data_IF_841848270678
#
_entry.id   IF_841848270678
#
_cell.length_a   1.000
_cell.length_b   1.000
_cell.length_c   1.000
_cell.angle_alpha   90.00
_cell.angle_beta   90.00
_cell.angle_gamma   90.00
#
_symmetry.space_group_name_H-M   'P 1'
#
loop_
_entity.id
_entity.type
_entity.pdbx_description
1 polymer ?
#
# COMPACT_ATOMS: atom_id res chain seq x y z
N UNK A 1 14.84 -42.83 -1.76
CA UNK A 1 16.37 -43.30 -2.28
C UNK A 1 16.31 -43.07 -3.50
N UNK A 2 16.97 -41.69 -4.00
CA UNK A 2 17.18 -41.60 -5.10
C UNK A 2 17.14 -40.23 -5.56
N UNK A 3 18.51 -39.39 -5.83
CA UNK A 3 19.38 -38.26 -5.58
C UNK A 3 18.38 -37.61 -7.31
N UNK A 4 18.15 -36.48 -7.77
CA UNK A 4 18.29 -35.88 -9.27
C UNK A 4 18.48 -34.75 -9.03
N UNK A 5 19.60 -34.37 -9.37
CA UNK A 5 20.90 -33.36 -9.59
C UNK A 5 20.03 -32.35 -10.19
N UNK A 6 20.26 -30.85 -9.73
CA UNK A 6 20.60 -29.50 -10.40
C UNK A 6 22.21 -28.99 -10.21
N UNK A 7 22.79 -29.51 -11.66
CA UNK A 7 24.03 -28.38 -11.75
C UNK A 7 23.21 -27.17 -12.52
N UNK A 8 23.34 -25.96 -12.67
CA UNK A 8 24.30 -25.63 -13.26
C UNK A 8 24.42 -23.77 -12.57
N UNK A 9 25.66 -23.35 -12.23
CA UNK A 9 26.93 -22.97 -13.22
C UNK A 9 26.43 -21.86 -13.74
N UNK A 10 26.96 -20.49 -13.02
CA UNK A 10 27.28 -19.71 -13.10
C UNK A 10 28.34 -18.63 -12.03
N UNK A 11 29.41 -18.97 -11.75
CA UNK A 11 30.26 -18.49 -10.71
C UNK A 11 30.77 -17.24 -12.09
N UNK A 12 30.87 -16.21 -11.54
CA UNK A 12 31.98 -14.91 -11.84
C UNK A 12 31.44 -14.22 -10.38
N UNK A 13 32.92 -14.10 -9.97
CA UNK A 13 33.01 -12.99 -8.48
C UNK A 13 32.73 -11.51 -8.96
N UNK A 14 32.05 -10.82 -7.83
CA UNK A 14 32.03 -9.63 -7.30
C UNK A 14 31.93 -9.94 -5.75
N UNK A 15 32.71 -10.26 -5.18
CA UNK A 15 32.82 -10.11 -3.62
C UNK A 15 32.94 -8.94 -3.09
N UNK A 16 31.83 -8.40 -2.82
CA UNK A 16 31.50 -7.57 -1.73
C UNK A 16 30.47 -8.29 -0.69
N UNK A 17 31.12 -8.53 0.46
CA UNK A 17 29.94 -8.89 1.54
C UNK A 17 29.03 -7.42 1.96
N UNK A 18 28.13 -7.84 1.55
CA UNK A 18 26.99 -6.94 2.29
C UNK A 18 27.21 -7.29 3.22
N UNK A 19 27.60 -6.34 4.37
CA UNK A 19 27.19 -6.59 5.90
C UNK A 19 26.18 -6.46 5.86
N UNK A 20 25.51 -7.37 6.37
CA UNK A 20 23.87 -6.95 6.38
C UNK A 20 23.50 -6.05 7.98
N UNK A 21 22.72 -4.73 7.36
CA UNK A 21 22.94 -3.73 8.01
C UNK A 21 22.19 -4.14 9.54
N UNK A 22 22.07 -4.05 10.38
CA UNK A 22 21.63 -4.06 11.36
C UNK A 22 20.15 -2.59 11.59
N UNK A 23 20.46 -1.97 10.62
CA UNK A 23 19.20 -0.84 11.20
C UNK A 23 18.75 -0.52 9.75
N UNK A 24 17.58 0.22 9.95
CA UNK A 24 17.05 0.59 8.64
C UNK A 24 16.39 1.94 8.39
N UNK A 25 16.79 2.67 7.87
CA UNK A 25 17.18 4.37 7.82
C UNK A 25 15.89 4.20 6.50
N UNK A 26 15.05 5.66 7.83
CA UNK A 26 13.82 6.12 7.30
C UNK A 26 13.44 7.70 7.14
N UNK A 27 12.89 7.82 5.82
CA UNK A 27 12.55 9.46 5.72
C UNK A 27 10.67 9.63 6.42
N UNK A 28 10.74 10.36 6.86
CA UNK A 28 9.81 10.73 8.08
C UNK A 28 10.04 9.98 9.29
N UNK A 29 9.25 11.26 9.92
CA UNK A 29 9.18 10.95 11.84
C UNK A 29 7.72 10.93 12.41
N UNK A 30 7.55 9.68 12.78
CA UNK A 30 5.72 9.71 13.66
C UNK A 30 4.85 11.14 14.84
N UNK A 31 6.64 11.45 15.23
CA UNK A 31 6.06 12.40 15.93
C UNK A 31 6.14 13.85 15.74
N UNK A 32 6.84 14.07 14.10
CA UNK A 32 6.51 15.50 13.97
C UNK A 32 5.96 15.81 13.84
N UNK A 33 5.36 17.33 13.82
CA UNK A 33 4.20 18.21 13.40
C UNK A 33 4.63 19.44 13.29
N UNK A 34 3.77 19.40 11.90
CA UNK A 34 3.60 20.94 11.19
C UNK A 34 2.69 21.83 11.92
N UNK A 35 2.23 22.65 12.31
CA UNK A 35 1.15 23.78 12.98
C UNK A 35 1.36 25.31 12.39
N UNK A 36 1.06 25.11 11.04
CA UNK A 36 1.19 26.80 9.92
C UNK A 36 2.20 26.54 10.02
N UNK A 37 2.89 27.83 10.67
CA UNK A 37 4.88 27.84 10.54
C UNK A 37 5.88 27.03 11.12
N UNK A 38 5.27 26.70 12.60
CA UNK A 38 5.53 26.07 13.33
C UNK A 38 5.76 24.90 13.06
N UNK A 39 7.20 24.12 13.38
CA UNK A 39 7.62 22.71 13.31
C UNK A 39 7.83 22.16 14.71
N UNK A 40 7.13 21.29 15.40
CA UNK A 40 7.30 20.54 16.44
C UNK A 40 7.38 19.22 16.97
N UNK A 41 8.85 18.45 17.22
CA UNK A 41 8.58 17.57 17.85
C UNK A 41 7.50 16.83 19.00
N UNK A 42 6.89 16.16 19.06
CA UNK A 42 6.01 15.70 20.14
C UNK A 42 6.16 14.25 20.68
N UNK A 43 7.44 14.33 20.96
CA UNK A 43 7.65 12.74 21.75
C UNK A 43 7.69 12.51 23.17
N UNK A 44 6.50 11.46 23.34
CA UNK A 44 6.59 10.69 24.74
C UNK A 44 5.86 11.99 25.30
N UNK A 45 4.72 13.08 24.90
CA UNK A 45 3.98 13.71 25.04
C UNK A 45 5.15 15.11 25.32
N UNK A 46 6.02 14.91 25.37
CA UNK A 46 6.97 16.16 25.30
C UNK A 46 6.62 16.78 24.06
N UNK A 47 6.10 18.18 23.88
CA UNK A 47 6.41 19.11 23.02
C UNK A 47 7.92 20.20 22.65
N UNK A 48 8.14 19.91 21.74
CA UNK A 48 9.96 20.61 21.73
C UNK A 48 9.82 21.20 20.23
N UNK A 49 9.98 22.60 20.42
CA UNK A 49 9.64 23.52 18.67
C UNK A 49 11.37 23.20 18.42
N UNK A 50 11.25 23.15 17.02
CA UNK A 50 12.66 22.28 16.39
C UNK A 50 12.70 22.90 14.86
N UNK A 51 14.28 23.16 14.59
CA UNK A 51 14.42 23.29 13.28
C UNK A 51 14.41 22.56 12.41
N UNK A 52 14.00 22.09 11.62
CA UNK A 52 13.46 20.83 10.40
C UNK A 52 14.19 21.70 9.43
N UNK A 53 15.55 20.42 9.20
CA UNK A 53 15.80 20.26 7.88
C UNK A 53 15.86 18.73 7.33
N UNK A 54 15.14 19.12 6.19
CA UNK A 54 15.11 17.90 5.31
C UNK A 54 16.53 17.19 4.82
N UNK A 55 16.66 15.96 5.22
CA UNK A 55 17.57 15.94 4.91
C UNK A 55 17.14 14.19 4.08
N UNK A 56 17.63 13.98 2.59
CA UNK A 56 17.41 12.70 2.53
C UNK A 56 18.48 11.58 3.40
N UNK A 57 17.63 10.07 3.79
CA UNK A 57 18.20 9.55 4.99
C UNK A 57 19.50 8.55 4.14
N UNK A 58 19.39 8.38 2.80
CA UNK A 58 20.76 7.88 2.20
C UNK A 58 22.01 8.30 2.45
N UNK A 59 22.04 9.70 2.97
CA UNK A 59 23.22 10.51 3.44
C UNK A 59 23.85 9.77 4.43
N UNK A 60 23.41 9.32 5.37
CA UNK A 60 23.39 8.56 6.45
C UNK A 60 23.53 6.51 6.12
N UNK A 61 24.27 6.23 4.68
CA UNK A 61 23.50 5.24 4.43
C UNK A 61 25.14 4.28 4.56
N UNK A 62 26.20 5.00 5.19
CA UNK A 62 27.46 4.62 5.61
C UNK A 62 27.09 3.64 7.04
N UNK A 63 26.03 4.03 8.02
CA UNK A 63 26.09 3.55 8.93
C UNK A 63 25.46 1.99 9.05
N UNK A 64 25.82 1.06 9.81
CA UNK A 64 25.04 0.12 9.65
C UNK A 64 24.97 -0.67 10.96
N UNK A 65 24.75 0.14 11.80
CA UNK A 65 24.34 0.00 13.06
C UNK A 65 24.18 1.14 14.33
N UNK A 66 23.48 0.87 15.67
CA UNK A 66 23.36 1.30 16.22
C UNK A 66 24.16 2.71 16.74
N UNK A 67 25.52 2.21 17.32
CA UNK A 67 26.66 3.22 17.79
C UNK A 67 27.20 3.99 16.80
N UNK A 68 27.48 3.55 15.34
CA UNK A 68 27.65 4.42 14.48
C UNK A 68 27.01 5.54 14.18
N UNK A 69 25.24 5.72 14.30
CA UNK A 69 24.45 6.36 13.83
C UNK A 69 24.72 7.41 15.34
N UNK A 70 25.12 7.48 16.13
CA UNK A 70 25.80 8.36 17.27
C UNK A 70 26.67 9.31 17.21
N UNK A 71 27.38 9.42 16.36
CA UNK A 71 27.96 10.15 15.47
C UNK A 71 27.60 11.47 14.94
N UNK A 72 26.17 11.18 14.15
CA UNK A 72 25.50 12.02 13.57
C UNK A 72 24.40 12.95 14.38
N UNK A 73 24.32 12.64 15.38
CA UNK A 73 23.60 13.46 16.27
C UNK A 73 23.76 14.96 16.19
N UNK A 74 22.64 15.62 16.15
CA UNK A 74 22.88 16.98 16.06
C UNK A 74 23.86 17.83 17.47
N UNK A 75 24.49 18.93 17.22
CA UNK A 75 24.84 19.50 17.93
C UNK A 75 24.05 20.16 19.22
N UNK A 76 23.35 20.67 18.44
CA UNK A 76 21.78 21.84 18.88
C UNK A 76 20.54 20.57 18.96
N UNK A 77 20.15 20.76 20.10
CA UNK A 77 18.90 20.06 20.85
C UNK A 77 17.53 20.41 20.30
N UNK A 78 17.49 21.22 19.24
CA UNK A 78 16.30 22.27 18.69
C UNK A 78 16.58 21.38 17.32
N UNK A 79 17.38 21.12 16.47
CA UNK A 79 17.41 20.52 15.24
C UNK A 79 17.18 18.87 15.05
N UNK A 80 16.12 19.12 13.62
CA UNK A 80 15.38 18.23 13.45
C UNK A 80 15.92 17.61 11.92
N UNK A 81 16.09 16.39 11.59
CA UNK A 81 16.25 15.84 9.86
C UNK A 81 15.52 15.21 9.67
N UNK A 82 14.12 15.14 10.46
CA UNK A 82 12.99 14.81 9.93
C UNK A 82 12.98 12.72 9.58
N UNK A 83 14.38 12.67 10.25
CA UNK A 83 14.71 11.22 9.67
C UNK A 83 15.03 10.68 10.45
N UNK A 84 14.49 9.00 10.89
CA UNK A 84 14.84 8.41 11.87
C UNK A 84 15.44 7.01 11.35
N UNK A 85 15.68 6.18 12.08
CA UNK A 85 15.98 4.78 11.76
C UNK A 85 15.35 3.52 12.87
N UNK A 86 15.11 2.21 12.33
CA UNK A 86 14.92 1.15 12.91
C UNK A 86 15.88 0.43 13.06
N UNK A 87 16.09 0.34 14.94
CA UNK A 87 17.23 -0.60 15.23
C UNK A 87 16.86 -2.38 15.17
N UNK A 88 17.12 -3.12 14.49
CA UNK A 88 16.88 -4.27 14.52
C UNK A 88 16.87 -5.24 15.62
N UNK A 89 17.64 -5.30 16.28
CA UNK A 89 18.23 -5.77 17.32
C UNK A 89 17.34 -5.30 18.95
N UNK A 90 16.95 -4.46 18.94
CA UNK A 90 15.93 -4.11 20.20
C UNK A 90 14.78 -3.63 19.26
N UNK A 91 14.53 -4.30 18.39
CA UNK A 91 13.51 -3.43 17.63
C UNK A 91 12.43 -2.16 18.45
N UNK A 92 13.52 -0.96 18.28
CA UNK A 92 12.72 0.07 18.35
C UNK A 92 13.38 0.85 17.34
N UNK A 93 12.75 2.32 17.46
CA UNK A 93 12.78 3.36 16.52
C UNK A 93 13.35 4.26 17.43
N UNK A 94 14.53 5.09 16.44
CA UNK A 94 15.15 6.30 17.20
C UNK A 94 15.42 7.57 16.14
N UNK A 95 15.22 8.50 16.71
CA UNK A 95 16.04 9.93 16.19
C UNK A 95 17.35 9.83 15.63
N UNK A 96 17.17 10.39 14.24
CA UNK A 96 18.91 10.40 13.90
C UNK A 96 19.44 11.68 14.64
N UNK A 97 18.52 12.90 14.53
CA UNK A 97 19.25 13.97 14.93
C UNK A 97 19.53 13.95 16.56
N UNK A 98 18.77 13.09 17.41
CA UNK A 98 18.53 13.46 18.69
C UNK A 98 19.33 11.75 19.02
N UNK A 99 19.23 11.29 18.43
CA UNK A 99 19.59 9.78 19.00
C UNK A 99 18.16 9.27 20.10
N UNK A 100 16.86 9.89 20.53
CA UNK A 100 16.03 9.49 21.18
C UNK A 100 15.56 8.09 20.55
N UNK A 101 14.90 7.55 21.60
CA UNK A 101 13.98 6.45 21.33
C UNK A 101 12.83 7.00 21.06
N UNK A 102 12.00 7.14 20.01
CA UNK A 102 10.76 7.55 19.96
C UNK A 102 9.60 6.97 20.71
N UNK A 103 9.09 7.84 20.95
CA UNK A 103 7.88 7.03 22.37
C UNK A 103 6.44 7.89 21.85
N UNK A 104 5.36 7.29 21.93
CA UNK A 104 4.16 7.52 21.87
C UNK A 104 3.36 7.32 23.13
N UNK A 105 2.45 8.07 24.12
CA UNK A 105 2.27 7.94 25.64
C UNK A 105 2.66 7.00 26.30
N UNK A 106 3.82 6.88 26.43
CA UNK A 106 5.04 6.09 27.43
C UNK A 106 5.48 5.26 27.50
N UNK A 107 4.88 4.37 25.89
CA UNK A 107 5.89 3.71 25.40
C UNK A 107 6.05 3.62 23.98
N UNK A 108 7.60 2.95 24.00
CA UNK A 108 8.66 2.64 23.27
C UNK A 108 7.59 2.69 21.53
N UNK A 109 8.22 3.50 20.44
CA UNK A 109 7.53 2.47 18.72
C UNK A 109 8.41 1.26 18.20
N UNK A 110 7.49 0.65 18.09
CA UNK A 110 8.54 -0.97 17.92
C UNK A 110 8.40 -0.63 16.17
N UNK A 111 9.77 -1.22 16.23
CA UNK A 111 10.45 -1.48 14.48
C UNK A 111 9.35 -1.61 13.45
N UNK A 112 9.01 -3.05 14.16
CA UNK A 112 7.88 -3.71 12.88
C UNK A 112 6.78 -2.90 12.86
N UNK A 113 6.19 -2.28 13.63
CA UNK A 113 4.69 -1.61 13.88
C UNK A 113 5.05 -0.21 12.65
N UNK A 114 6.44 0.59 12.85
CA UNK A 114 6.59 1.60 11.73
C UNK A 114 7.22 0.83 10.24
N UNK A 115 7.82 -0.41 10.29
CA UNK A 115 7.33 -1.17 8.84
C UNK A 115 6.05 -1.32 7.99
N UNK A 116 5.37 -1.74 8.84
CA UNK A 116 4.10 -1.85 8.70
C UNK A 116 3.27 -0.56 8.36
N UNK A 117 3.47 0.95 9.04
CA UNK A 117 3.05 1.82 8.70
C UNK A 117 3.81 2.29 7.15
N UNK A 118 4.76 2.06 7.17
CA UNK A 118 5.63 1.99 5.87
C UNK A 118 5.13 1.50 5.06
N UNK A 119 5.21 0.38 4.43
CA UNK A 119 4.91 -0.35 3.72
C UNK A 119 3.28 -0.10 3.40
N UNK A 120 2.24 0.15 4.10
CA UNK A 120 1.01 0.78 4.05
C UNK A 120 1.29 2.39 3.10
N UNK A 121 1.72 3.11 3.89
CA UNK A 121 1.35 4.75 3.12
C UNK A 121 2.36 4.75 1.84
N UNK A 122 3.47 3.91 1.29
CA UNK A 122 4.09 3.66 0.34
C UNK A 122 3.19 2.98 -0.84
N UNK A 123 2.88 3.72 -1.30
CA UNK A 123 1.85 3.46 -2.76
C UNK A 123 2.61 3.82 -3.87
N UNK A 124 4.12 3.85 -3.88
CA UNK A 124 4.62 3.59 -4.99
C UNK A 124 6.20 2.39 -4.28
N UNK A 125 6.70 1.72 -5.24
CA UNK A 125 7.57 0.34 -5.00
C UNK A 125 8.61 1.18 -3.56
N UNK A 126 8.80 0.27 -3.19
CA UNK A 126 9.32 0.67 -1.56
C UNK A 126 10.99 0.62 -2.34
N UNK A 127 11.12 1.60 -2.63
CA UNK A 127 12.57 2.72 -2.71
C UNK A 127 12.39 3.48 -1.74
N UNK A 128 13.67 3.75 -0.98
CA UNK A 128 13.94 4.74 -0.23
C UNK A 128 13.84 5.75 -0.20
N UNK A 129 12.87 6.43 -1.11
CA UNK A 129 13.11 8.02 -1.59
C UNK A 129 11.34 8.63 -1.06
N UNK A 130 10.57 7.50 -0.96
CA UNK A 130 9.31 7.99 -0.55
C UNK A 130 8.62 8.83 0.44
N UNK A 131 8.39 9.74 0.30
CA UNK A 131 8.11 11.19 1.25
C UNK A 131 7.10 10.33 2.43
N UNK A 132 7.83 10.54 3.04
CA UNK A 132 5.80 9.58 4.35
C UNK A 132 5.92 10.87 4.56
N UNK A 133 4.40 10.92 4.99
CA UNK A 133 3.76 11.69 5.36
C UNK A 133 3.66 11.53 7.47
N UNK A 134 3.83 12.68 8.07
CA UNK A 134 4.31 12.21 9.46
C UNK A 134 3.12 12.20 10.22
N UNK A 135 2.22 12.43 9.74
CA UNK A 135 0.85 12.76 10.50
C UNK A 135 -0.14 11.24 10.34
N UNK A 136 0.33 10.34 8.89
CA UNK A 136 -0.17 9.48 8.62
C UNK A 136 0.70 8.67 9.11
N UNK A 137 1.88 8.37 9.13
CA UNK A 137 2.50 7.42 10.09
C UNK A 137 1.73 7.27 11.62
N UNK A 138 2.00 8.32 12.23
CA UNK A 138 1.30 8.47 13.61
C UNK A 138 0.17 7.72 13.54
N UNK A 139 -0.94 8.35 12.90
CA UNK A 139 -2.71 7.92 13.09
C UNK A 139 -2.10 6.31 12.87
N UNK A 140 -1.44 5.89 11.79
CA UNK A 140 -1.25 4.24 11.55
C UNK A 140 -1.42 3.68 12.90
N UNK A 141 0.14 3.83 13.62
CA UNK A 141 1.00 3.27 14.45
C UNK A 141 0.00 4.01 15.92
N UNK A 142 -0.83 4.50 16.07
CA UNK A 142 -1.92 4.31 17.03
C UNK A 142 -2.76 3.36 17.17
N UNK A 143 -3.72 3.57 15.77
CA UNK A 143 -4.90 2.60 14.97
C UNK A 143 -4.29 1.12 15.38
N UNK A 144 -3.60 0.43 14.45
CA UNK A 144 -3.18 -0.32 14.25
C UNK A 144 -1.85 -1.21 14.28
N UNK A 145 -1.64 -0.85 15.60
CA UNK A 145 -0.04 -0.47 16.33
C UNK A 145 -0.52 -1.95 17.44
N UNK A 146 0.16 -2.92 17.47
CA UNK A 146 -0.43 -4.03 18.75
C UNK A 146 0.10 -3.37 19.99
N UNK A 147 1.02 -2.45 20.01
CA UNK A 147 1.64 -1.89 21.49
C UNK A 147 0.61 -0.89 21.65
N UNK A 148 -0.09 -0.14 21.03
CA UNK A 148 -1.03 0.94 21.41
C UNK A 148 -2.87 0.68 21.51
N UNK A 149 -2.96 -0.41 21.29
CA UNK A 149 -4.38 -1.30 21.16
C UNK A 149 -4.50 -1.00 22.43
N UNK A 150 -4.24 -0.43 23.46
CA UNK A 150 -5.16 -0.36 24.62
C UNK A 150 -5.61 1.24 24.47
N UNK A 151 -4.93 2.09 24.06
CA UNK A 151 -5.18 3.74 24.52
C UNK A 151 -6.14 4.03 23.68
N UNK A 152 -6.88 3.41 22.72
CA UNK A 152 -8.06 3.75 22.26
C UNK A 152 -9.51 2.70 22.24
N UNK A 153 -10.68 3.43 23.02
CA UNK A 153 -11.56 2.57 23.05
C UNK A 153 -12.02 1.95 22.02
N UNK A 154 -13.04 0.93 21.72
CA UNK A 154 -12.88 -0.20 20.41
C UNK A 154 -13.87 1.13 19.44
N UNK A 155 -14.42 2.10 19.84
CA UNK A 155 -15.40 3.55 19.05
C UNK A 155 -14.56 4.09 18.24
N UNK A 156 -13.81 4.17 19.26
CA UNK A 156 -12.13 4.90 18.43
C UNK A 156 -11.73 4.03 17.39
N UNK A 157 -11.23 2.92 17.57
CA UNK A 157 -10.35 2.25 16.59
C UNK A 157 -11.33 1.63 15.83
N UNK A 158 -12.67 1.44 16.11
CA UNK A 158 -13.51 1.47 14.78
C UNK A 158 -13.76 2.95 13.84
N UNK A 159 -14.20 3.97 14.57
CA UNK A 159 -13.75 4.98 13.79
C UNK A 159 -12.33 5.30 12.74
N UNK A 160 -11.24 5.31 13.20
CA UNK A 160 -9.95 5.59 12.59
C UNK A 160 -10.04 4.26 11.50
N UNK A 161 -10.32 2.77 11.83
CA UNK A 161 -10.25 2.00 11.07
C UNK A 161 -11.08 2.39 9.52
N UNK A 162 -12.28 2.53 10.15
CA UNK A 162 -13.04 3.08 8.73
C UNK A 162 -12.60 4.07 7.94
N UNK A 163 -12.14 5.54 8.59
CA UNK A 163 -11.51 6.89 8.18
C UNK A 163 -10.78 6.36 6.89
N UNK A 164 -9.60 5.35 7.99
CA UNK A 164 -8.48 4.54 7.11
C UNK A 164 -9.12 3.65 5.62
N UNK A 165 -9.59 2.85 6.00
CA UNK A 165 -10.14 2.09 4.53
C UNK A 165 -11.55 2.74 3.66
N UNK A 166 -11.97 3.67 4.07
CA UNK A 166 -12.74 4.62 3.55
C UNK A 166 -11.31 5.37 2.46
N UNK A 167 -10.41 6.25 2.91
CA UNK A 167 -9.13 6.96 2.72
C UNK A 167 -8.64 6.65 1.36
N UNK A 168 -8.66 5.04 2.01
CA UNK A 168 -7.25 3.83 0.62
C UNK A 168 -8.38 3.64 -0.22
N UNK A 169 -9.00 3.14 0.35
CA UNK A 169 -10.21 2.63 -0.75
C UNK A 169 -10.67 3.59 -2.16
N UNK A 170 -10.79 5.14 -1.60
CA UNK A 170 -10.99 5.91 -2.71
C UNK A 170 -9.83 6.34 -3.45
N UNK A 171 -8.68 6.03 -3.00
CA UNK A 171 -7.36 6.55 -3.38
C UNK A 171 -7.04 5.14 -4.60
N UNK A 172 -7.04 4.40 -4.29
CA UNK A 172 -7.26 3.45 -5.33
C UNK A 172 -8.58 3.54 -6.01
N UNK A 173 -9.86 3.48 -6.37
CA UNK A 173 -10.53 3.87 -7.16
C UNK A 173 -9.86 5.05 -7.63
N UNK A 174 -9.51 6.19 -7.41
CA UNK A 174 -9.10 6.88 -8.23
C UNK A 174 -7.67 6.31 -9.03
N UNK A 175 -6.57 6.04 -8.39
CA UNK A 175 -5.89 5.88 -9.43
C UNK A 175 -6.35 4.71 -10.53
N UNK A 176 -6.99 3.55 -10.42
CA UNK A 176 -7.82 2.41 -11.37
C UNK A 176 -8.10 3.24 -12.26
N UNK A 177 -8.93 4.16 -12.08
CA UNK A 177 -9.97 5.15 -13.21
C UNK A 177 -8.83 5.92 -14.15
N UNK A 178 -7.76 6.47 -13.64
CA UNK A 178 -6.61 6.93 -14.13
C UNK A 178 -5.83 6.13 -14.99
N UNK A 179 -5.78 4.82 -14.65
CA UNK A 179 -4.99 3.97 -15.35
C UNK A 179 -5.84 2.96 -16.92
N UNK A 180 -6.87 2.84 -16.26
CA UNK A 180 -7.61 1.72 -16.96
C UNK A 180 -8.56 2.11 -18.14
N UNK A 181 -8.22 1.87 -19.62
CA UNK A 181 -8.63 2.54 -20.89
C UNK A 181 -10.19 2.59 -21.03
N UNK A 182 -10.64 1.99 -20.07
CA UNK A 182 -12.17 1.59 -20.27
C UNK A 182 -12.52 2.77 -19.22
N UNK A 183 -12.13 3.24 -18.08
CA UNK A 183 -12.46 3.85 -17.61
C UNK A 183 -12.32 5.74 -17.99
N UNK A 184 -13.73 6.23 -17.62
CA UNK A 184 -13.05 8.22 -17.28
C UNK A 184 -12.31 8.36 -15.93
N UNK A 185 -11.30 9.03 -15.87
CA UNK A 185 -10.96 9.77 -14.47
C UNK A 185 -12.19 10.02 -13.42
N UNK A 186 -12.46 9.57 -12.23
CA UNK A 186 -13.40 10.03 -11.57
C UNK A 186 -12.76 10.98 -10.86
N UNK A 187 -11.53 11.64 -10.41
CA UNK A 187 -11.03 12.36 -9.95
C UNK A 187 -9.23 12.35 -9.59
N UNK A 188 -9.07 13.10 -8.76
CA UNK A 188 -7.71 13.13 -8.43
C UNK A 188 -7.38 12.76 -6.82
N UNK A 189 -6.52 12.85 -6.50
CA UNK A 189 -6.07 12.66 -5.27
C UNK A 189 -6.18 13.54 -4.32
N UNK A 190 -5.85 14.98 -5.06
CA UNK A 190 -5.79 16.23 -4.29
C UNK A 190 -7.68 16.29 -4.28
N UNK A 191 -8.41 15.88 -4.62
CA UNK A 191 -9.59 15.99 -4.51
C UNK A 191 -10.45 15.29 -3.30
N UNK A 192 -9.35 14.66 -2.69
CA UNK A 192 -9.71 13.69 -1.73
C UNK A 192 -9.17 14.25 -0.07
N UNK A 193 -8.13 14.88 -0.56
CA UNK A 193 -7.94 15.80 0.50
C UNK A 193 -8.44 17.32 1.05
N UNK A 194 -9.17 17.76 -0.15
CA UNK A 194 -9.82 18.40 0.02
C UNK A 194 -11.30 18.58 0.72
N UNK A 195 -11.80 16.91 0.58
CA UNK A 195 -12.96 16.56 0.98
C UNK A 195 -13.94 16.29 0.05
N UNK A 196 -14.05 16.62 -0.71
CA UNK A 196 -14.99 16.42 -2.04
C UNK A 196 -15.78 14.71 -1.72
N UNK A 197 -17.13 15.00 -1.74
CA UNK A 197 -17.97 14.03 -1.22
C UNK A 197 -17.55 12.68 -2.08
N UNK A 198 -17.01 12.01 -1.42
CA UNK A 198 -16.68 10.54 -1.68
C UNK A 198 -17.40 8.99 -2.00
N UNK A 199 -18.81 9.56 -1.83
CA UNK A 199 -19.50 8.70 -2.00
C UNK A 199 -19.44 8.65 -3.69
N UNK A 200 -19.86 10.18 -4.33
CA UNK A 200 -19.70 10.53 -5.59
C UNK A 200 -18.54 9.72 -6.40
N UNK A 201 -17.00 9.92 -5.65
CA UNK A 201 -16.54 9.54 -6.73
C UNK A 201 -16.51 7.53 -6.36
N UNK A 202 -16.96 6.88 -5.19
CA UNK A 202 -16.87 5.28 -5.36
C UNK A 202 -18.34 5.17 -6.25
N UNK A 203 -19.47 5.90 -5.92
CA UNK A 203 -20.46 5.68 -7.12
C UNK A 203 -20.17 5.56 -8.59
N UNK A 204 -19.59 6.73 -9.17
CA UNK A 204 -19.25 6.43 -10.56
C UNK A 204 -17.96 5.81 -10.28
N UNK A 205 -17.16 5.56 -9.69
CA UNK A 205 -16.13 3.96 -10.06
C UNK A 205 -17.04 2.81 -9.94
N UNK A 206 -18.03 2.38 -9.39
CA UNK A 206 -19.18 1.51 -9.52
C UNK A 206 -20.17 1.20 -10.27
N UNK A 207 -20.44 2.61 -10.84
CA UNK A 207 -21.20 2.27 -12.43
C UNK A 207 -20.08 2.13 -13.66
N UNK A 208 -18.97 2.62 -13.59
CA UNK A 208 -18.02 2.16 -14.27
C UNK A 208 -17.59 0.94 -14.48
N UNK A 209 -17.19 0.07 -13.21
CA UNK A 209 -17.50 -1.26 -13.17
C UNK A 209 -18.60 -1.99 -13.94
N UNK A 210 -19.50 -1.44 -13.35
CA UNK A 210 -20.84 -2.01 -14.39
C UNK A 210 -20.63 -2.69 -15.85
N UNK A 211 -20.30 -0.95 -16.43
CA UNK A 211 -20.14 -1.01 -17.55
C UNK A 211 -19.12 -2.24 -18.15
N UNK A 212 -18.00 -2.25 -17.48
CA UNK A 212 -16.95 -3.49 -17.73
C UNK A 212 -17.86 -4.71 -17.54
N UNK A 213 -18.47 -4.88 -16.52
CA UNK A 213 -19.05 -6.47 -16.72
C UNK A 213 -19.61 -6.56 -18.12
N UNK A 214 -20.82 -5.44 -17.81
CA UNK A 214 -21.74 -5.86 -19.36
C UNK A 214 -21.12 -5.53 -20.77
N UNK A 215 -19.67 -5.14 -20.75
CA UNK A 215 -19.05 -5.60 -21.94
C UNK A 215 -18.31 -7.20 -22.56
N UNK A 216 -17.85 -6.88 -20.95
CA UNK A 216 -17.14 -8.49 -20.77
C UNK A 216 -18.27 -9.54 -21.15
N UNK A 217 -19.07 -9.18 -20.37
CA UNK A 217 -20.22 -10.44 -20.71
C UNK A 217 -20.59 -10.31 -22.31
N UNK A 218 -20.84 -9.53 -22.84
CA UNK A 218 -21.16 -9.00 -24.14
C UNK A 218 -20.09 -9.94 -25.45
N UNK A 219 -19.14 -9.69 -24.83
CA UNK A 219 -17.75 -10.14 -25.61
C UNK A 219 -17.72 -11.82 -24.96
N UNK A 220 -17.88 -12.18 -24.21
CA UNK A 220 -17.82 -13.90 -23.92
C UNK A 220 -19.15 -14.39 -24.41
N UNK A 221 -20.05 -14.07 -24.73
CA UNK A 221 -21.02 -14.83 -25.03
C UNK A 221 -21.10 -14.32 -26.79
N UNK A 222 -20.66 -13.41 -27.14
CA UNK A 222 -20.08 -13.08 -29.00
C UNK A 222 -18.77 -14.68 -29.31
N UNK A 223 -18.12 -14.26 -28.62
CA UNK A 223 -16.91 -15.59 -28.57
C UNK A 223 -17.59 -16.86 -28.54
N UNK A 224 -18.66 -17.43 -27.74
CA UNK A 224 -18.72 -18.35 -27.25
C UNK A 224 -19.32 -18.97 -28.95
N UNK A 225 -20.71 -18.02 -29.31
CA UNK A 225 -21.18 -18.05 -30.73
C UNK A 225 -20.48 -18.24 -31.68
N UNK A 226 -18.82 -17.35 -31.98
CA UNK A 226 -18.02 -17.51 -33.02
C UNK A 226 -16.97 -18.86 -32.63
N UNK A 227 -17.18 -19.31 -31.70
CA UNK A 227 -16.40 -20.69 -31.37
C UNK A 227 -14.78 -20.46 -31.24
N UNK A 228 -14.84 -19.23 -30.84
CA UNK A 228 -13.21 -18.94 -30.70
C UNK A 228 -12.41 -19.76 -29.45
N UNK A 229 -10.79 -19.47 -29.62
CA UNK A 229 -9.96 -20.47 -28.88
C UNK A 229 -10.51 -20.47 -27.39
N UNK A 230 -10.72 -21.78 -27.02
CA UNK A 230 -11.16 -21.92 -25.20
C UNK A 230 -10.25 -20.95 -24.27
N UNK A 231 -8.79 -20.87 -24.19
CA UNK A 231 -8.21 -19.71 -23.80
C UNK A 231 -8.44 -18.63 -23.79
N UNK A 232 -9.03 -18.00 -24.87
CA UNK A 232 -9.65 -16.22 -25.21
C UNK A 232 -10.62 -16.56 -24.13
N UNK A 233 -11.49 -17.44 -24.65
CA UNK A 233 -12.86 -17.01 -24.05
C UNK A 233 -13.04 -16.99 -21.98
N UNK A 234 -11.39 -18.26 -22.10
CA UNK A 234 -11.31 -17.72 -20.28
C UNK A 234 -10.69 -16.55 -20.11
N UNK A 235 -10.09 -16.15 -20.83
CA UNK A 235 -9.40 -14.65 -20.56
C UNK A 235 -10.73 -13.71 -20.51
N UNK A 236 -11.59 -13.49 -21.46
CA UNK A 236 -13.04 -12.89 -21.12
C UNK A 236 -13.80 -13.31 -20.05
N UNK A 237 -13.53 -14.64 -20.08
CA UNK A 237 -14.19 -14.84 -18.14
C UNK A 237 -13.77 -14.50 -17.56
N UNK A 238 -12.17 -14.21 -17.08
CA UNK A 238 -11.47 -14.04 -16.48
C UNK A 238 -11.77 -12.55 -15.88
N UNK A 239 -12.18 -11.71 -16.72
CA UNK A 239 -12.10 -10.41 -16.96
C UNK A 239 -13.21 -9.99 -16.60
N UNK A 240 -14.53 -10.47 -16.58
CA UNK A 240 -15.73 -10.44 -15.81
C UNK A 240 -15.49 -10.46 -14.68
N UNK A 241 -14.97 -11.75 -14.27
CA UNK A 241 -14.93 -11.99 -12.84
C UNK A 241 -14.11 -10.86 -12.12
N UNK A 242 -13.13 -10.37 -12.54
CA UNK A 242 -12.62 -9.43 -12.13
C UNK A 242 -13.07 -8.70 -11.66
N UNK A 243 -13.90 -7.92 -13.04
CA UNK A 243 -14.38 -6.62 -12.44
C UNK A 243 -15.69 -7.22 -11.55
N UNK A 244 -16.42 -8.05 -11.13
CA UNK A 244 -17.18 -8.39 -10.09
C UNK A 244 -16.65 -9.01 -9.08
N UNK A 245 -15.63 -9.05 -8.79
CA UNK A 245 -14.60 -8.80 -7.53
C UNK A 245 -14.58 -7.75 -7.07
N UNK A 246 -13.90 -6.64 -8.35
CA UNK A 246 -13.62 -4.78 -7.86
C UNK A 246 -15.02 -4.94 -7.44
N UNK A 247 -16.14 -4.81 -8.06
CA UNK A 247 -17.66 -4.12 -7.66
C UNK A 247 -18.09 -4.65 -5.91
N UNK A 248 -17.86 -5.85 -6.13
CA UNK A 248 -17.98 -6.99 -4.54
C UNK A 248 -17.16 -5.77 -3.47
N UNK A 249 -15.78 -5.77 -3.88
CA UNK A 249 -14.69 -5.09 -3.28
C UNK A 249 -15.12 -3.72 -2.28
N UNK A 250 -15.81 -2.82 -3.30
CA UNK A 250 -15.80 -1.40 -3.27
C UNK A 250 -17.43 -1.27 -3.22
N UNK A 251 -18.19 -1.88 -3.13
CA UNK A 251 -19.53 -2.15 -2.40
C UNK A 251 -19.83 -2.69 -0.86
N UNK A 252 -18.35 -3.39 -0.92
CA UNK A 252 -18.08 -3.61 0.94
C UNK A 252 -17.76 -2.84 1.46
N UNK A 253 -16.62 -2.26 1.05
CA UNK A 253 -15.86 -1.17 1.80
C UNK A 253 -16.86 0.22 1.58
N UNK A 254 -17.99 0.65 1.16
CA UNK A 254 -19.01 1.54 1.34
C UNK A 254 -19.69 1.47 2.39
N UNK A 255 -20.01 -0.11 2.45
CA UNK A 255 -20.88 -0.45 3.60
C UNK A 255 -20.31 -0.81 5.15
N UNK A 256 -18.83 -0.52 4.83
CA UNK A 256 -17.87 -0.56 6.42
C UNK A 256 -18.15 1.03 7.17
N UNK A 257 -18.59 1.96 6.50
CA UNK A 257 -19.41 3.23 6.91
C UNK A 257 -20.28 2.84 8.24
N UNK A 258 -21.50 2.31 7.71
CA UNK A 258 -22.61 1.94 8.45
C UNK A 258 -22.58 0.86 9.61
N UNK A 259 -21.11 0.47 9.64
CA UNK A 259 -21.08 -0.67 10.86
C UNK A 259 -20.35 -0.07 12.25
N UNK A 260 -21.66 0.05 13.25
CA UNK A 260 -21.00 0.69 14.53
C UNK A 260 -20.23 -0.62 15.80
N UNK A 261 -20.51 -1.75 14.89
CA UNK A 261 -19.96 -2.68 16.21
C UNK A 261 -18.60 -3.49 15.75
N UNK A 262 -17.79 -3.28 16.78
CA UNK A 262 -16.36 -3.55 16.42
C UNK A 262 -16.12 -4.73 15.59
N UNK A 263 -17.01 -6.21 16.36
CA UNK A 263 -16.94 -7.27 15.96
C UNK A 263 -17.41 -7.64 14.50
N UNK A 264 -17.99 -6.79 14.38
CA UNK A 264 -18.79 -7.18 13.10
C UNK A 264 -18.07 -5.92 11.77
N UNK A 265 -17.46 -5.23 12.20
CA UNK A 265 -16.43 -5.06 11.22
C UNK A 265 -15.29 -5.39 11.16
N UNK A 266 -14.56 -6.33 11.66
CA UNK A 266 -13.72 -6.94 11.72
C UNK A 266 -13.69 -8.19 10.74
N UNK A 267 -15.19 -8.56 10.97
CA UNK A 267 -15.64 -9.52 10.18
C UNK A 267 -15.89 -8.87 8.83
N UNK A 268 -16.32 -8.06 8.69
CA UNK A 268 -16.80 -7.67 7.09
C UNK A 268 -15.09 -7.34 6.88
N UNK A 269 -13.91 -6.88 7.17
CA UNK A 269 -13.06 -6.85 7.06
C UNK A 269 -11.93 -8.33 6.38
N UNK A 270 -12.34 -9.10 7.30
CA UNK A 270 -11.77 -10.60 6.43
C UNK A 270 -12.46 -10.95 5.55
N UNK A 271 -14.24 -10.42 5.09
CA UNK A 271 -14.57 -10.51 3.37
C UNK A 271 -13.74 -9.69 2.44
N UNK A 272 -13.74 -8.21 2.99
CA UNK A 272 -12.74 -7.52 2.30
C UNK A 272 -11.30 -8.07 1.99
N UNK A 273 -10.37 -8.77 2.95
CA UNK A 273 -9.55 -9.27 2.66
C UNK A 273 -9.79 -10.97 1.68
N UNK A 274 -10.81 -11.25 1.78
CA UNK A 274 -11.04 -12.73 0.74
C UNK A 274 -11.21 -12.02 -0.59
N UNK A 275 -12.05 -11.08 -0.68
CA UNK A 275 -12.50 -10.39 -1.96
C UNK A 275 -10.67 -10.10 -2.56
N UNK A 276 -10.06 -9.25 -1.92
CA UNK A 276 -8.44 -8.78 -2.20
C UNK A 276 -7.93 -10.01 -2.89
N UNK A 277 -7.70 -10.70 -1.79
CA UNK A 277 -6.65 -12.01 -2.29
C UNK A 277 -7.27 -12.96 -3.54
N UNK A 278 -8.60 -12.85 -4.02
CA UNK A 278 -9.15 -13.31 -5.28
C UNK A 278 -8.76 -12.60 -5.99
N UNK A 279 -8.74 -11.08 -6.41
CA UNK A 279 -8.34 -10.37 -6.87
C UNK A 279 -7.06 -10.17 -7.77
N UNK A 280 -5.95 -10.69 -6.87
CA UNK A 280 -4.89 -10.60 -6.74
C UNK A 280 -4.46 -12.06 -7.66
N UNK A 281 -4.58 -13.11 -7.06
CA UNK A 281 -4.78 -14.11 -7.78
C UNK A 281 -5.37 -14.27 -9.42
N UNK A 282 -6.28 -13.48 -9.36
CA UNK A 282 -6.91 -13.50 -10.62
C UNK A 282 -6.18 -12.63 -12.06
N UNK A 283 -5.53 -11.59 -11.70
CA UNK A 283 -5.52 -10.54 -11.84
C UNK A 283 -3.88 -10.99 -12.36
N UNK A 284 -3.21 -11.60 -11.61
CA UNK A 284 -1.56 -12.17 -12.06
C UNK A 284 -1.79 -13.52 -13.02
N UNK A 285 -2.77 -14.05 -13.28
CA UNK A 285 -3.45 -15.38 -14.49
C UNK A 285 -3.48 -14.05 -15.17
N UNK A 286 -4.59 -13.36 -15.13
CA UNK A 286 -4.75 -11.90 -16.16
C UNK A 286 -3.83 -11.32 -17.06
N UNK A 287 -2.59 -11.27 -16.60
CA UNK A 287 -1.47 -10.29 -16.41
C UNK A 287 -0.20 -11.43 -17.27
N UNK A 288 -0.59 -12.64 -16.80
CA UNK A 288 0.14 -13.58 -17.67
C UNK A 288 -0.02 -13.84 -18.70
N UNK A 289 -1.18 -14.04 -19.13
CA UNK A 289 -1.88 -14.50 -19.98
C UNK A 289 -2.22 -13.35 -21.10
N UNK A 290 -1.95 -11.53 -20.82
CA UNK A 290 -1.69 -10.64 -21.57
C UNK A 290 -0.22 -10.76 -22.26
N UNK A 291 0.42 -11.04 -21.61
CA UNK A 291 2.29 -10.86 -21.47
C UNK A 291 2.88 -11.77 -23.04
N UNK A 292 1.68 -13.22 -22.73
CA UNK A 292 2.03 -14.60 -23.49
C UNK A 292 2.33 -13.90 -25.22
N UNK A 293 3.14 -14.37 -26.43
CA UNK A 293 2.92 -13.97 -27.42
C UNK A 293 1.75 -14.51 -28.11
N UNK A 294 1.30 -15.47 -27.78
CA UNK A 294 -0.28 -15.71 -28.44
C UNK A 294 -0.85 -14.60 -28.64
N UNK A 295 -1.22 -13.56 -27.41
CA UNK A 295 -2.02 -12.65 -26.85
C UNK A 295 -1.57 -11.44 -27.57
N UNK A 296 -0.44 -11.00 -28.12
CA UNK A 296 0.48 -10.35 -29.04
C UNK A 296 -0.28 -9.97 -30.46
N UNK A 297 0.00 -11.73 -31.00
CA UNK A 297 -0.51 -12.21 -32.21
C UNK A 297 -2.06 -11.78 -31.85
N UNK A 298 -3.16 -12.29 -31.24
CA UNK A 298 -4.24 -12.42 -31.60
C UNK A 298 -4.73 -10.64 -31.06
N UNK A 299 -4.07 -9.31 -30.60
CA UNK A 299 -5.02 -8.31 -30.81
C UNK A 299 -4.26 -7.80 -31.55
N UNK A 300 -3.47 -8.39 -33.03
CA UNK A 300 -3.20 -7.94 -34.09
C UNK A 300 -4.42 -7.79 -35.08
N UNK A 301 -5.66 -9.15 -34.52
CA UNK A 301 -6.91 -10.16 -35.21
C UNK A 301 -7.99 -9.24 -34.82
N UNK A 302 -7.52 -8.83 -33.45
CA UNK A 302 -9.09 -9.04 -32.63
C UNK A 302 -9.20 -7.00 -31.91
N UNK A 303 -9.46 -6.24 -32.63
CA UNK A 303 -9.32 -5.12 -31.99
C UNK A 303 -10.54 -5.12 -30.77
N UNK A 304 -11.33 -6.23 -30.77
CA UNK A 304 -12.29 -6.02 -29.14
C UNK A 304 -11.29 -6.34 -28.15
N UNK A 305 -10.25 -7.00 -28.15
CA UNK A 305 -9.05 -7.36 -26.78
C UNK A 305 -8.17 -5.98 -27.18
N UNK A 306 -7.79 -5.15 -27.45
CA UNK A 306 -6.80 -3.93 -27.76
C UNK A 306 -6.92 -3.29 -26.20
N UNK A 307 -7.90 -3.34 -25.73
CA UNK A 307 -8.22 -2.81 -24.55
C UNK A 307 -7.66 -3.33 -23.68
N UNK A 308 -7.04 -4.60 -23.55
CA UNK A 308 -6.28 -5.42 -22.55
C UNK A 308 -4.81 -5.11 -22.65
N UNK A 309 -4.12 -4.54 -23.78
CA UNK A 309 -2.76 -4.40 -24.03
C UNK A 309 -2.54 -3.48 -23.09
N UNK A 310 -3.27 -1.79 -22.94
CA UNK A 310 -3.30 -1.37 -21.63
C UNK A 310 -3.24 -2.02 -20.14
N UNK A 311 -3.66 -2.53 -19.94
CA UNK A 311 -4.10 -3.21 -18.98
C UNK A 311 -2.96 -3.73 -17.99
N UNK A 312 -1.67 -3.85 -18.26
CA UNK A 312 -0.34 -4.44 -18.17
C UNK A 312 -0.17 -3.23 -16.84
N UNK A 313 -0.75 -1.98 -16.40
CA UNK A 313 -0.11 -0.24 -16.23
C UNK A 313 -1.50 -0.84 -15.16
N UNK A 314 -2.54 -0.47 -15.06
CA UNK A 314 -3.31 -1.19 -14.42
C UNK A 314 -3.32 -2.32 -13.13
N UNK A 315 -2.66 -3.53 -14.07
CA UNK A 315 -2.40 -4.64 -13.09
C UNK A 315 -1.24 -4.97 -12.47
N UNK A 316 -0.61 -3.91 -12.71
CA UNK A 316 0.58 -3.46 -11.52
C UNK A 316 0.47 -2.67 -10.05
N UNK A 317 -0.40 -1.82 -10.63
CA UNK A 317 -1.10 -0.87 -9.81
C UNK A 317 -2.03 -1.36 -8.53
N UNK A 318 -2.97 -2.87 -9.33
CA UNK A 318 -3.85 -3.57 -8.65
C UNK A 318 -2.47 -4.71 -7.53
N UNK A 319 -1.43 -4.95 -8.63
CA UNK A 319 -0.83 -5.83 -7.33
C UNK A 319 -0.08 -5.37 -6.38
N UNK A 320 0.13 -3.82 -6.61
CA UNK A 320 0.59 -3.43 -5.41
C UNK A 320 -0.43 -2.70 -4.33
N UNK A 321 -1.71 -2.19 -4.59
CA UNK A 321 -2.87 -2.19 -3.98
C UNK A 321 -3.67 -3.01 -3.41
N UNK A 322 -3.46 -4.43 -3.94
CA UNK A 322 -4.05 -5.23 -3.09
C UNK A 322 -3.66 -6.04 -2.15
N UNK A 323 -1.86 -5.66 -2.36
CA UNK A 323 -1.05 -6.78 -1.77
C UNK A 323 -0.68 -6.23 -0.42
N UNK A 324 -0.81 -4.33 -0.58
CA UNK A 324 -0.42 -3.76 0.67
C UNK A 324 -2.11 -4.07 1.47
N UNK A 325 -3.01 -4.26 1.21
CA UNK A 325 -4.31 -4.34 1.91
C UNK A 325 -4.55 -6.04 2.30
N UNK A 326 -4.02 -6.77 1.58
CA UNK A 326 -3.63 -8.22 2.21
C UNK A 326 -2.65 -8.32 3.81
N UNK A 327 -1.55 -7.16 3.47
CA UNK A 327 -0.45 -7.57 4.66
C UNK A 327 -1.45 -6.62 5.56
N UNK A 328 -1.81 -5.86 5.40
CA UNK A 328 -2.36 -4.96 6.57
C UNK A 328 -3.50 -5.50 7.02
N UNK A 329 -5.02 -6.08 6.76
CA UNK A 329 -5.32 -6.94 7.36
C UNK A 329 -5.81 -8.26 7.87
N UNK A 330 -4.70 -8.81 7.36
CA UNK A 330 -4.02 -10.18 8.23
C UNK A 330 -3.61 -10.28 9.38
N UNK A 331 -3.53 -9.02 9.43
CA UNK A 331 -2.53 -8.48 10.93
C UNK A 331 -3.54 -7.70 12.14
N UNK A 332 -4.88 -7.66 11.39
CA UNK A 332 -6.08 -7.35 12.15
C UNK A 332 -6.93 -8.77 12.83
#
# INVERSE_FOLDING_TARGET
MLELEKRNVFGTSSSKQEQESSIKLVRGCPVYKVFGDERLCVNDDRVLEIDAIEIDPSIFSFHFDKDSMEEERASDGNVCYASIYINYQDNKVYCISQGWVLRIHGQDVPGNDLEDAMQFLSTKEITSSAELCSDCLYKFILTLGDTFSDLLTEKEKTDEVKKYVDKFSLMIAVKHSQTDQMMEPIGTEDDIEEGIDHFQFLRNYLVQILDQQSYWTKLGNNLEEEQAEGWVQNLVTMREKLSRLEFQFYSQTLQLRDINEFNMLIKMLQYVLMSSDEILVLNDLIHSEIRSDKFRELVKRDDRLKVLEGYAEKSRTIEHNFGNILQILTKL
#
